data_IF_266229782376
#
_entry.id   IF_266229782376
#
_cell.length_a   1.000
_cell.length_b   1.000
_cell.length_c   1.000
_cell.angle_alpha   90.00
_cell.angle_beta   90.00
_cell.angle_gamma   90.00
#
_symmetry.space_group_name_H-M   'P 1'
#
loop_
_entity.id
_entity.type
_entity.pdbx_description
1 polymer ?
#
# COMPACT_ATOMS: atom_id res chain seq x y z
N UNK A 1 -9.12 -5.58 0.36
CA UNK A 1 -8.11 -6.92 0.31
C UNK A 1 -9.11 -8.06 1.21
N UNK A 2 -8.97 -9.33 1.32
CA UNK A 2 -9.00 -9.95 2.86
C UNK A 2 -7.87 -10.60 3.29
N UNK A 3 -8.15 -11.36 4.73
CA UNK A 3 -7.00 -11.70 5.05
C UNK A 3 -6.29 -12.35 4.86
N UNK A 4 -6.81 -13.48 3.38
CA UNK A 4 -5.89 -14.36 2.17
C UNK A 4 -5.36 -13.63 1.70
N UNK A 5 -5.31 -12.09 1.40
CA UNK A 5 -4.88 -11.28 0.61
C UNK A 5 -5.01 -11.43 -0.51
N UNK A 6 -6.76 -11.55 -0.86
CA UNK A 6 -7.45 -12.22 -2.09
C UNK A 6 -8.01 -10.45 -2.67
N UNK A 7 -8.04 -10.08 -3.75
CA UNK A 7 -8.80 -9.35 -4.31
C UNK A 7 -10.03 -9.55 -5.03
N UNK A 8 -11.27 -8.88 -4.72
CA UNK A 8 -12.23 -8.72 -5.37
C UNK A 8 -12.86 -7.44 -5.64
N UNK A 9 -13.09 -7.59 -7.16
CA UNK A 9 -14.35 -6.34 -7.56
C UNK A 9 -15.73 -6.31 -7.40
N UNK A 10 -16.46 -5.32 -6.57
CA UNK A 10 -17.17 -4.98 -6.55
C UNK A 10 -18.31 -4.36 -8.05
N UNK A 11 -19.19 -5.40 -8.50
CA UNK A 11 -19.90 -4.61 -9.65
C UNK A 11 -20.97 -4.02 -8.86
N UNK A 12 -21.52 -2.73 -8.75
CA UNK A 12 -22.60 -2.02 -8.51
C UNK A 12 -23.55 -1.39 -9.64
N UNK A 13 -24.65 -2.50 -9.97
CA UNK A 13 -25.08 -2.12 -10.73
C UNK A 13 -26.57 -1.85 -10.05
N UNK A 14 -27.46 -1.18 -11.02
CA UNK A 14 -28.49 -0.55 -9.79
C UNK A 14 -29.70 -1.78 -9.48
N UNK A 15 -29.48 -2.81 -9.98
CA UNK A 15 -30.48 -3.82 -9.88
C UNK A 15 -30.23 -5.38 -9.11
N UNK A 16 -28.23 -5.19 -8.84
CA UNK A 16 -27.14 -6.11 -8.56
C UNK A 16 -26.06 -5.98 -7.89
N UNK A 17 -26.10 -6.16 -7.04
CA UNK A 17 -24.24 -5.99 -6.18
C UNK A 17 -23.63 -7.41 -6.41
N UNK A 18 -22.30 -7.64 -7.18
CA UNK A 18 -21.82 -8.59 -7.75
C UNK A 18 -20.37 -8.64 -7.09
N UNK A 19 -20.19 -9.23 -6.24
CA UNK A 19 -18.73 -9.90 -6.22
C UNK A 19 -17.90 -10.97 -7.06
N UNK A 20 -17.15 -10.35 -7.42
CA UNK A 20 -16.16 -11.24 -8.48
C UNK A 20 -14.72 -11.67 -7.79
N UNK A 21 -13.89 -12.35 -7.65
CA UNK A 21 -12.92 -12.42 -7.35
C UNK A 21 -11.84 -12.40 -8.44
N UNK A 22 -11.09 -11.58 -7.90
CA UNK A 22 -10.06 -11.29 -9.52
C UNK A 22 -8.99 -12.38 -9.20
N UNK A 23 -8.33 -13.48 -10.15
CA UNK A 23 -7.62 -13.91 -10.44
C UNK A 23 -5.86 -13.31 -10.01
N UNK A 24 -5.50 -13.05 -9.01
CA UNK A 24 -4.09 -12.72 -9.33
C UNK A 24 -2.72 -13.16 -8.63
N UNK A 25 -1.50 -13.43 -9.23
CA UNK A 25 -0.39 -13.95 -9.71
C UNK A 25 0.32 -13.02 -8.75
N UNK A 26 1.34 -13.63 -7.49
CA UNK A 26 2.00 -12.99 -7.17
C UNK A 26 3.96 -13.19 -7.76
N UNK A 27 4.40 -11.89 -8.28
CA UNK A 27 5.04 -11.87 -9.03
C UNK A 27 6.57 -13.17 -8.83
N UNK A 28 6.33 -14.09 -9.64
CA UNK A 28 7.40 -15.18 -9.18
C UNK A 28 8.78 -14.97 -9.70
N UNK A 29 9.69 -16.32 -10.05
CA UNK A 29 10.87 -15.99 -9.86
C UNK A 29 11.80 -14.10 -10.55
N UNK A 30 10.77 -13.96 -11.26
CA UNK A 30 11.56 -12.67 -12.01
C UNK A 30 11.21 -11.49 -11.58
N UNK A 31 10.03 -11.42 -10.19
CA UNK A 31 10.13 -10.65 -9.50
C UNK A 31 10.53 -10.45 -7.33
N UNK A 32 10.85 -11.64 -7.21
CA UNK A 32 10.39 -12.18 -5.82
C UNK A 32 9.39 -11.69 -5.03
N UNK A 33 8.45 -11.20 -5.67
CA UNK A 33 7.42 -10.92 -4.51
C UNK A 33 6.90 -12.39 -3.98
N UNK A 34 6.11 -12.73 -2.72
CA UNK A 34 5.82 -13.40 -2.32
C UNK A 34 4.61 -13.05 -1.78
N UNK A 35 3.06 -13.89 -1.60
CA UNK A 35 2.27 -13.49 -1.03
C UNK A 35 2.04 -12.87 0.26
N UNK A 36 3.53 -13.56 0.83
CA UNK A 36 3.39 -12.42 2.19
C UNK A 36 4.78 -11.90 2.76
N UNK A 37 5.10 -11.45 1.37
CA UNK A 37 6.74 -10.39 1.48
C UNK A 37 6.09 -9.54 2.07
N UNK A 38 5.33 -8.68 2.21
CA UNK A 38 5.09 -7.14 3.14
C UNK A 38 4.35 -8.00 4.09
N UNK A 39 4.64 -7.75 4.81
CA UNK A 39 3.72 -8.04 6.13
C UNK A 39 2.19 -7.56 6.38
N UNK A 40 2.45 -6.02 6.75
CA UNK A 40 1.29 -5.58 6.74
C UNK A 40 0.88 -4.22 5.79
N UNK A 41 0.55 -5.55 4.65
CA UNK A 41 -0.28 -4.44 3.25
C UNK A 41 -1.26 -3.48 3.47
N UNK A 42 -1.15 -2.22 3.04
CA UNK A 42 -2.41 -1.48 2.40
C UNK A 42 -1.94 -1.57 0.63
N UNK A 43 -3.53 -1.66 0.58
CA UNK A 43 -4.25 -1.23 -0.58
C UNK A 43 -4.47 0.24 -0.67
N UNK A 44 -4.13 0.83 -1.98
CA UNK A 44 -4.31 2.16 -1.94
C UNK A 44 -4.46 2.57 -3.30
N UNK A 45 -5.46 3.36 -4.03
CA UNK A 45 -5.70 3.78 -5.24
C UNK A 45 -4.56 5.26 -5.92
N UNK A 46 -3.80 4.95 -6.59
CA UNK A 46 -3.24 5.92 -7.18
C UNK A 46 -3.72 6.24 -8.61
N UNK A 47 -4.60 7.21 -8.79
CA UNK A 47 -5.21 7.76 -9.75
C UNK A 47 -5.99 6.50 -10.31
N UNK A 48 -5.81 5.90 -11.70
CA UNK A 48 -6.39 4.53 -12.67
C UNK A 48 -5.37 3.45 -11.30
N UNK A 49 -4.35 3.75 -11.36
CA UNK A 49 -2.96 2.70 -10.98
C UNK A 49 -3.90 1.57 -9.35
N UNK A 50 -3.76 0.82 -9.37
CA UNK A 50 -4.14 0.07 -7.34
C UNK A 50 -2.88 -0.28 -7.02
N UNK A 51 -2.08 0.59 -6.03
CA UNK A 51 -0.75 -0.19 -5.52
C UNK A 51 -1.19 -1.39 -4.42
N UNK A 52 -0.47 -1.81 -3.79
CA UNK A 52 -0.24 -2.89 -2.34
C UNK A 52 1.41 -1.96 -2.02
N UNK A 53 1.01 -1.24 -1.02
CA UNK A 53 2.44 -0.61 -0.39
C UNK A 53 2.37 -1.17 1.14
N UNK A 54 3.50 -1.07 1.81
CA UNK A 54 4.15 -1.92 3.19
C UNK A 54 5.49 -2.00 3.47
N UNK A 55 5.87 -2.56 4.79
CA UNK A 55 6.19 -2.77 5.25
C UNK A 55 6.84 -4.29 4.82
N UNK A 56 8.36 -5.15 5.16
CA UNK A 56 8.67 -6.26 4.79
C UNK A 56 8.51 -7.31 6.47
N UNK A 57 8.98 -6.03 7.41
CA UNK A 57 8.41 -6.13 8.73
C UNK A 57 7.28 -5.79 9.54
N UNK A 58 6.86 -6.71 10.48
CA UNK A 58 5.60 -6.35 10.86
C UNK A 58 5.73 -5.38 12.16
N UNK A 59 7.21 -5.52 12.62
CA UNK A 59 7.99 -4.19 13.65
C UNK A 59 9.06 -3.31 12.62
N UNK A 60 8.45 -2.64 11.90
CA UNK A 60 9.56 -1.92 11.38
C UNK A 60 10.23 -1.11 11.96
N UNK A 61 11.49 -0.79 11.69
CA UNK A 61 12.24 0.12 12.71
C UNK A 61 13.21 0.99 11.96
N UNK A 62 14.57 0.96 12.34
CA UNK A 62 15.78 1.70 11.55
C UNK A 62 15.98 0.46 10.82
N UNK A 63 16.62 1.10 9.35
CA UNK A 63 16.80 0.21 8.38
C UNK A 63 15.35 -0.67 7.67
N UNK A 64 14.53 -0.50 8.02
CA UNK A 64 13.37 -1.55 6.96
C UNK A 64 13.08 -0.54 6.25
N UNK A 65 12.58 -0.84 5.25
CA UNK A 65 12.52 -0.91 3.65
C UNK A 65 10.50 -0.63 3.52
N UNK A 66 10.03 0.63 3.06
CA UNK A 66 8.64 0.58 2.64
C UNK A 66 9.09 0.14 0.65
N UNK A 67 8.11 -0.89 0.51
CA UNK A 67 7.90 -1.36 -1.12
C UNK A 67 6.33 -1.19 -1.40
N UNK A 68 6.31 -1.00 -2.62
CA UNK A 68 5.02 -0.65 -3.59
C UNK A 68 5.38 -1.34 -5.09
N UNK A 69 3.69 -2.27 -4.42
CA UNK A 69 3.66 -3.13 -6.04
C UNK A 69 2.25 -2.40 -6.29
N UNK A 70 2.83 -2.62 -7.84
CA UNK A 70 1.26 -2.12 -8.45
C UNK A 70 0.65 -3.41 -9.21
N UNK A 71 -0.78 -3.22 -9.05
CA UNK A 71 -1.77 -4.38 -10.05
C UNK A 71 -1.06 -4.10 -11.34
N UNK A 72 -0.94 -5.00 -11.91
CA UNK A 72 -1.15 -5.09 -13.68
C UNK A 72 -1.94 -5.98 -13.98
N UNK A 73 -3.46 -5.43 -14.77
CA UNK A 73 -4.50 -6.31 -15.32
C UNK A 73 -4.60 -6.35 -16.77
N UNK A 74 -3.24 -5.48 -17.17
CA UNK A 74 -3.46 -6.22 -19.01
C UNK A 74 -2.72 -7.78 -19.26
N UNK A 75 -2.08 -8.95 -18.04
CA UNK A 75 -2.01 -9.86 -17.88
C UNK A 75 -2.96 -10.85 -17.41
N UNK A 76 -3.13 -12.09 -17.90
CA UNK A 76 -4.18 -12.96 -17.16
C UNK A 76 -3.32 -14.36 -16.75
N UNK A 77 -3.54 -14.69 -15.41
CA UNK A 77 -3.72 -13.60 -14.25
C UNK A 77 -3.35 -12.65 -14.37
N UNK A 78 -3.98 -11.44 -13.56
CA UNK A 78 -3.21 -9.70 -13.25
C UNK A 78 -2.61 -10.42 -12.05
N UNK A 79 -0.87 -9.20 -12.03
CA UNK A 79 -0.25 -9.54 -11.65
C UNK A 79 0.18 -8.58 -10.72
N UNK A 80 1.08 -8.57 -9.75
CA UNK A 80 1.79 -7.53 -8.64
C UNK A 80 3.32 -7.46 -9.70
N UNK A 81 3.23 -6.10 -9.84
CA UNK A 81 4.50 -5.70 -10.17
C UNK A 81 5.22 -4.99 -9.49
N UNK A 82 6.94 -4.83 -9.05
CA UNK A 82 7.32 -3.72 -8.14
C UNK A 82 7.56 -2.60 -8.91
N UNK A 83 7.14 -1.75 -7.90
CA UNK A 83 7.66 0.08 -8.54
C UNK A 83 8.41 0.39 -7.64
N UNK A 84 9.57 0.93 -8.22
CA UNK A 84 10.76 1.11 -7.39
C UNK A 84 10.73 2.78 -7.07
N UNK A 85 9.40 3.32 -7.85
CA UNK A 85 9.58 5.05 -8.03
C UNK A 85 7.96 5.05 -8.13
N UNK A 86 7.10 6.11 -6.81
CA UNK A 86 5.91 6.22 -7.29
C UNK A 86 6.03 7.57 -7.94
N UNK A 87 6.82 8.02 -8.36
CA UNK A 87 7.20 9.35 -9.31
C UNK A 87 5.96 10.70 -8.38
N UNK A 88 5.45 10.96 -8.54
CA UNK A 88 5.03 12.20 -8.32
C UNK A 88 3.80 11.88 -7.41
N UNK A 89 3.44 10.81 -6.56
CA UNK A 89 2.68 10.39 -5.63
C UNK A 89 3.11 10.89 -4.12
N UNK A 90 2.21 10.91 -2.94
CA UNK A 90 2.77 10.52 -1.74
C UNK A 90 1.70 9.79 -1.36
N UNK A 91 1.74 9.03 -0.34
CA UNK A 91 0.70 7.69 -0.14
C UNK A 91 0.72 7.98 1.35
N UNK A 92 -0.63 8.03 2.02
CA UNK A 92 -1.03 8.16 3.28
C UNK A 92 -1.39 7.26 3.86
N UNK A 93 -0.79 6.17 5.08
CA UNK A 93 -1.71 4.88 5.42
C UNK A 93 -1.65 5.91 7.01
N UNK A 94 -3.02 4.50 7.46
CA UNK A 94 -2.94 4.95 8.86
C UNK A 94 -2.30 3.81 9.74
N UNK A 95 -1.84 3.04 10.93
CA UNK A 95 -2.43 2.37 11.80
C UNK A 95 -3.30 1.82 12.24
N UNK A 96 -4.50 2.64 12.45
CA UNK A 96 -6.01 2.43 12.64
C UNK A 96 -6.48 1.91 11.05
N UNK A 97 -6.67 0.62 11.13
CA UNK A 97 -7.24 0.10 9.65
C UNK A 97 -8.29 0.06 9.40
N UNK A 98 -9.17 1.23 10.41
CA UNK A 98 -10.69 1.80 9.81
C UNK A 98 -10.48 2.81 8.93
N UNK A 99 -9.35 3.54 9.13
CA UNK A 99 -8.94 4.72 8.04
C UNK A 99 -8.34 4.51 7.00
N UNK A 100 -9.03 4.66 5.57
CA UNK A 100 -8.78 4.36 4.40
C UNK A 100 -7.45 5.26 4.15
N UNK A 101 -6.54 4.26 3.42
CA UNK A 101 -5.27 4.64 2.91
C UNK A 101 -5.88 6.19 2.00
N UNK A 102 -4.92 6.97 1.58
CA UNK A 102 -4.67 7.94 0.46
C UNK A 102 -3.98 8.11 0.14
N UNK A 103 -4.14 8.82 -1.16
CA UNK A 103 -2.89 8.78 -2.50
C UNK A 103 -3.21 10.61 -2.53
N UNK A 104 -2.13 11.20 -3.05
CA UNK A 104 -2.55 12.73 -3.02
C UNK A 104 -0.75 13.00 -4.24
N UNK A 105 -1.51 12.87 -5.73
CA UNK A 105 -0.60 13.49 -6.68
C UNK A 105 0.24 14.87 -6.17
N UNK A 106 1.68 15.02 -6.29
CA UNK A 106 1.84 16.21 -5.94
C UNK A 106 2.59 17.18 -7.42
N UNK A 107 1.96 17.35 -7.90
CA UNK A 107 2.52 17.96 -9.21
C UNK A 107 3.71 19.38 -9.44
N UNK A 108 3.93 19.71 -8.13
CA UNK A 108 4.95 20.85 -7.31
C UNK A 108 5.81 20.61 -6.92
N UNK A 109 7.26 20.45 -7.29
CA UNK A 109 8.50 20.24 -7.03
C UNK A 109 8.62 21.22 -5.73
N UNK A 110 7.67 22.15 -5.04
CA UNK A 110 7.89 22.87 -4.00
C UNK A 110 6.58 22.57 -2.83
N UNK A 111 5.61 21.46 -3.26
CA UNK A 111 4.18 21.38 -2.34
C UNK A 111 5.00 20.83 -1.13
N UNK A 112 4.19 20.99 -0.37
CA UNK A 112 4.55 20.81 1.32
C UNK A 112 4.14 19.09 1.79
N UNK A 113 4.24 17.94 0.57
CA UNK A 113 4.33 16.53 0.43
C UNK A 113 5.60 16.32 -0.10
N UNK A 114 6.68 15.61 0.08
CA UNK A 114 7.45 14.72 -0.71
C UNK A 114 7.23 13.67 -1.49
N UNK A 115 7.42 14.19 -2.79
CA UNK A 115 7.32 12.84 -4.09
C UNK A 115 7.74 12.09 -3.42
N UNK A 116 7.33 10.07 -4.26
CA UNK A 116 7.68 9.20 -3.52
C UNK A 116 7.86 8.68 -2.14
N UNK A 117 6.91 8.94 -1.49
CA UNK A 117 6.90 9.01 0.15
C UNK A 117 5.90 8.45 0.38
N UNK A 118 5.93 7.51 1.60
CA UNK A 118 4.59 7.25 2.50
C UNK A 118 4.78 7.40 3.66
N UNK A 119 3.35 8.24 3.97
CA UNK A 119 3.57 8.97 5.38
C UNK A 119 2.65 8.11 6.09
N UNK A 120 3.19 7.58 6.89
CA UNK A 120 2.45 7.20 8.29
C UNK A 120 1.93 7.28 9.34
N UNK A 121 0.59 7.81 9.47
CA UNK A 121 0.42 8.49 10.80
C UNK A 121 -0.32 7.16 11.70
N UNK A 122 0.19 7.92 13.25
CA UNK A 122 -0.05 7.13 14.30
C UNK A 122 -0.85 8.24 15.15
N UNK A 123 -1.92 8.11 16.29
CA UNK A 123 -2.24 8.85 17.40
C UNK A 123 -1.11 10.17 17.64
N UNK A 124 0.00 9.89 18.06
CA UNK A 124 0.92 11.32 17.99
C UNK A 124 1.88 11.28 17.42
N UNK A 125 2.20 10.58 16.20
CA UNK A 125 3.51 10.50 15.48
C UNK A 125 3.02 10.11 13.70
N UNK A 126 3.68 11.39 13.35
CA UNK A 126 4.13 10.94 11.51
C UNK A 126 5.52 10.58 11.61
N UNK A 127 5.49 9.79 10.84
CA UNK A 127 6.65 9.30 10.05
C UNK A 127 6.62 9.17 8.79
N UNK A 128 7.47 9.52 7.79
CA UNK A 128 7.87 9.45 6.56
C UNK A 128 8.81 8.49 6.04
N UNK A 129 8.27 7.61 5.32
CA UNK A 129 9.36 6.49 4.91
C UNK A 129 9.51 7.07 3.22
N UNK A 130 10.98 7.13 2.60
CA UNK A 130 11.04 7.18 1.06
C UNK A 130 10.97 5.64 0.65
N UNK A 131 10.36 5.47 -0.54
CA UNK A 131 10.18 4.29 -1.32
C UNK A 131 11.39 3.64 -1.62
N UNK A 132 11.30 2.53 -1.15
CA UNK A 132 12.76 1.73 -1.59
C UNK A 132 14.32 2.26 -1.02
N UNK A 133 14.05 2.91 0.07
CA UNK A 133 15.12 3.58 1.18
C UNK A 133 14.99 2.89 2.21
N UNK A 134 15.38 2.76 3.32
CA UNK A 134 15.52 2.52 4.28
C UNK A 134 15.20 3.48 5.71
N UNK A 135 14.68 2.92 6.79
CA UNK A 135 14.04 4.07 8.06
C UNK A 135 15.62 4.54 7.96
N UNK A 136 15.79 5.78 7.93
CA UNK A 136 16.79 6.81 8.80
C UNK A 136 16.36 6.75 10.01
N UNK A 137 16.63 6.01 11.39
CA UNK A 137 16.80 6.73 12.45
C UNK A 137 16.92 7.85 12.65
N UNK A 138 16.65 8.66 13.27
CA UNK A 138 17.13 9.82 13.62
C UNK A 138 18.29 9.74 14.80
N UNK A 139 19.22 10.40 15.10
CA UNK A 139 20.51 10.51 16.10
C UNK A 139 19.39 10.72 17.85
N UNK A 140 18.29 11.32 17.68
CA UNK A 140 17.50 11.82 18.53
C UNK A 140 16.65 10.88 19.05
N UNK A 141 16.07 9.97 18.27
CA UNK A 141 14.61 9.05 18.59
C UNK A 141 15.57 7.43 18.00
N UNK A 142 16.22 6.74 19.25
CA UNK A 142 16.39 5.12 18.40
C UNK A 142 15.06 4.67 18.98
N UNK A 143 14.79 3.70 17.94
CA UNK A 143 13.37 3.49 18.27
C UNK A 143 12.30 3.54 18.15
N UNK A 144 12.01 4.26 16.82
CA UNK A 144 10.46 4.29 16.09
C UNK A 144 9.92 3.09 15.41
N UNK A 145 9.92 2.39 16.32
CA UNK A 145 9.29 0.93 16.20
C UNK A 145 7.49 0.51 15.67
N UNK A 146 7.05 0.95 14.90
CA UNK A 146 6.05 0.72 14.52
C UNK A 146 4.97 -0.74 14.21
N UNK A 147 4.36 -1.12 14.94
CA UNK A 147 3.52 -2.00 15.18
C UNK A 147 2.41 -1.66 14.02
N UNK A 148 2.53 -3.00 13.36
CA UNK A 148 1.28 -2.82 12.20
C UNK A 148 0.29 -3.69 13.04
N UNK A 149 -0.70 -3.43 13.84
CA UNK A 149 -1.82 -4.26 14.28
C UNK A 149 -2.43 -5.26 12.92
N UNK A 150 -2.21 -6.24 12.76
CA UNK A 150 -3.30 -7.24 11.84
C UNK A 150 -4.27 -7.79 12.75
N UNK A 151 -5.36 -6.76 12.91
CA UNK A 151 -6.69 -7.81 13.62
C UNK A 151 -7.40 -8.19 12.82
N UNK A 152 -8.29 -9.12 13.05
CA UNK A 152 -9.21 -10.07 12.02
C UNK A 152 -10.34 -9.36 11.72
N UNK A 153 -10.20 -8.17 12.03
CA UNK A 153 -11.19 -6.85 11.22
C UNK A 153 -11.19 -6.34 9.92
N UNK A 154 -12.42 -6.32 9.46
CA UNK A 154 -12.56 -5.96 7.97
C UNK A 154 -12.20 -4.89 7.45
N UNK A 155 -11.02 -4.74 6.96
CA UNK A 155 -10.24 -3.62 5.53
C UNK A 155 -11.78 -3.03 5.12
N UNK A 156 -11.48 -1.25 5.11
CA UNK A 156 -11.88 -0.73 3.94
C UNK A 156 -11.88 -1.40 3.04
N UNK A 157 -13.37 -1.33 2.41
CA UNK A 157 -13.49 -1.64 1.22
C UNK A 157 -13.05 -0.55 -0.23
N UNK A 158 -12.33 -1.29 -1.00
CA UNK A 158 -12.43 0.07 -1.93
C UNK A 158 -13.06 -0.01 -3.37
N UNK A 159 -14.01 1.06 -3.53
CA UNK A 159 -14.32 0.86 -4.94
C UNK A 159 -13.76 2.05 -6.21
N UNK A 160 -13.22 1.64 -7.24
CA UNK A 160 -12.73 2.74 -8.24
C UNK A 160 -13.96 2.37 -9.53
N UNK A 161 -14.70 3.48 -9.93
CA UNK A 161 -15.76 3.93 -10.72
C UNK A 161 -14.76 3.31 -11.80
N UNK A 162 -15.57 2.36 -12.42
CA UNK A 162 -15.31 1.91 -13.94
C UNK A 162 -16.32 3.12 -14.77
N UNK A 163 -15.42 3.75 -15.54
CA UNK A 163 -15.89 4.93 -16.77
C UNK A 163 -16.68 4.01 -18.19
#
# INVERSE_FOLDING_TARGET
MDSNRRLFLLHLTPQQIRLQKIPVRWGGSRNGMRKWHLRTPWLVACGETLLMVGPQSSFPGTGDVFEAYRLDTSTEPAEWVKVDRMENWAIFISKDERVQSLSCMNPERKGPWRRNCVYCYDYDQCVVFELGKPLRGDATQPDVSFTVCCSRMTQPMWVVPTG
#
